data_IF_969428967854
#
_entry.id   IF_969428967854
#
_cell.length_a   1.000
_cell.length_b   1.000
_cell.length_c   1.000
_cell.angle_alpha   90.00
_cell.angle_beta   90.00
_cell.angle_gamma   90.00
#
_symmetry.space_group_name_H-M   'P 1'
#
loop_
_entity.id
_entity.type
_entity.pdbx_description
1 polymer ?
#
# COMPACT_ATOMS: atom_id res chain seq x y z
N UNK A 1 -13.52 -40.15 5.43
CA UNK A 1 -12.23 -39.05 4.87
C UNK A 1 -11.16 -40.24 4.39
N UNK A 2 -11.02 -40.31 2.72
CA UNK A 2 -9.89 -41.04 2.18
C UNK A 2 -9.03 -40.02 1.91
N UNK A 3 -7.58 -40.57 1.84
CA UNK A 3 -6.02 -39.51 1.77
C UNK A 3 -6.04 -38.69 0.51
N UNK A 4 -7.11 -38.66 -0.71
CA UNK A 4 -7.08 -37.84 -1.05
C UNK A 4 -7.99 -36.64 -1.37
N UNK A 5 -9.50 -36.78 -0.46
CA UNK A 5 -10.22 -35.59 0.46
C UNK A 5 -9.09 -34.80 1.42
N UNK A 6 -8.06 -35.93 2.26
CA UNK A 6 -7.38 -35.10 3.28
C UNK A 6 -6.24 -34.17 2.58
N UNK A 7 -5.87 -34.61 1.29
CA UNK A 7 -5.22 -33.72 0.52
C UNK A 7 -5.92 -32.48 -0.20
N UNK A 8 -6.80 -32.81 -0.24
CA UNK A 8 -7.96 -32.00 -1.10
C UNK A 8 -8.05 -30.51 0.04
N UNK A 9 -8.57 -31.05 1.09
CA UNK A 9 -8.69 -30.12 2.60
C UNK A 9 -7.15 -29.46 2.78
N UNK A 10 -6.08 -29.95 2.86
CA UNK A 10 -4.50 -29.78 2.72
C UNK A 10 -4.30 -28.56 2.03
N UNK A 11 -4.72 -28.69 1.05
CA UNK A 11 -4.11 -27.81 -0.09
C UNK A 11 -5.21 -26.36 -0.37
N UNK A 12 -6.89 -26.45 0.32
CA UNK A 12 -7.28 -25.52 0.25
C UNK A 12 -7.14 -24.62 1.05
N UNK A 13 -6.80 -25.58 2.85
CA UNK A 13 -6.28 -24.99 3.87
C UNK A 13 -4.67 -24.05 3.80
N UNK A 14 -4.04 -24.39 2.48
CA UNK A 14 -2.99 -23.85 2.41
C UNK A 14 -3.07 -22.38 1.90
N UNK A 15 -3.91 -22.39 0.50
CA UNK A 15 -4.70 -21.68 0.09
C UNK A 15 -5.17 -20.34 0.85
N UNK A 16 -6.07 -20.82 1.54
CA UNK A 16 -6.69 -19.83 2.84
C UNK A 16 -5.87 -19.11 3.52
N UNK A 17 -4.94 -20.01 3.94
CA UNK A 17 -3.70 -19.50 5.02
C UNK A 17 -2.78 -17.36 3.78
N UNK A 18 -2.34 -18.37 2.70
CA UNK A 18 -1.89 -17.19 1.83
C UNK A 18 -2.41 -16.20 1.92
N UNK A 19 -3.74 -16.63 1.05
CA UNK A 19 -4.93 -15.37 0.97
C UNK A 19 -5.34 -14.76 2.21
N UNK A 20 -4.89 -15.16 3.38
CA UNK A 20 -5.12 -14.30 4.44
C UNK A 20 -3.96 -13.63 4.89
N UNK A 21 -2.50 -14.11 4.91
CA UNK A 21 -1.83 -13.67 4.93
C UNK A 21 -1.28 -12.06 4.22
N UNK A 22 -2.05 -12.27 3.04
CA UNK A 22 -1.94 -11.36 1.91
C UNK A 22 -2.85 -9.67 2.36
N UNK A 23 -4.00 -10.67 3.15
CA UNK A 23 -5.30 -9.40 3.71
C UNK A 23 -4.36 -8.69 5.05
N UNK A 24 -3.91 -9.73 5.73
CA UNK A 24 -2.92 -9.08 6.85
C UNK A 24 -2.08 -7.98 6.35
N UNK A 25 -1.35 -8.36 5.25
CA UNK A 25 -0.38 -7.37 5.59
C UNK A 25 -0.88 -6.23 4.55
N UNK A 26 -2.03 -5.91 3.64
CA UNK A 26 -2.96 -5.01 3.40
C UNK A 26 -3.64 -4.07 4.71
N UNK A 27 -3.35 -4.38 5.98
CA UNK A 27 -4.50 -4.19 6.87
C UNK A 27 -3.02 -3.50 7.94
N UNK A 28 -1.92 -4.31 7.81
CA UNK A 28 -0.49 -3.91 8.64
C UNK A 28 -0.20 -2.30 8.33
N UNK A 29 -0.32 -1.69 9.80
CA UNK A 29 -0.11 -0.33 9.22
C UNK A 29 1.15 -0.28 8.67
N UNK A 30 1.91 0.91 7.70
CA UNK A 30 3.11 1.00 7.24
C UNK A 30 4.02 1.59 8.66
N UNK A 31 5.13 0.79 8.46
CA UNK A 31 6.18 1.21 9.73
C UNK A 31 7.29 2.19 8.98
N UNK A 32 7.64 1.92 7.69
CA UNK A 32 8.52 2.47 7.63
C UNK A 32 8.46 3.34 5.85
N UNK A 33 9.11 4.26 5.00
CA UNK A 33 9.15 4.99 4.51
C UNK A 33 10.03 4.07 3.04
N UNK A 34 10.69 3.23 3.84
CA UNK A 34 11.38 1.92 2.48
C UNK A 34 9.98 0.90 2.68
N UNK A 35 9.07 0.85 3.35
CA UNK A 35 8.02 -0.55 3.44
C UNK A 35 7.08 0.45 2.67
N UNK A 36 6.81 1.77 2.53
CA UNK A 36 6.01 2.68 1.65
C UNK A 36 6.39 2.55 0.14
N UNK A 37 7.30 2.70 0.16
CA UNK A 37 8.59 2.66 -1.50
C UNK A 37 8.39 1.35 -1.90
N UNK A 38 8.29 0.03 -1.43
CA UNK A 38 8.19 -1.05 -1.92
C UNK A 38 6.81 -1.32 -2.63
N UNK A 39 5.89 -0.77 -1.98
CA UNK A 39 4.38 -0.89 -2.86
C UNK A 39 4.14 -0.07 -3.57
N UNK A 40 4.82 0.84 -3.85
CA UNK A 40 4.93 1.56 -5.22
C UNK A 40 5.44 1.02 -6.60
N UNK A 41 5.13 0.53 -7.19
CA UNK A 41 5.79 1.03 -8.75
C UNK A 41 6.79 1.42 -8.74
N UNK A 42 8.22 0.80 -9.35
CA UNK A 42 9.52 1.52 -9.81
C UNK A 42 9.02 3.11 -10.33
N UNK A 43 8.56 3.10 -11.57
CA UNK A 43 8.32 4.26 -12.89
C UNK A 43 7.69 5.10 -12.03
N UNK A 44 6.52 4.92 -10.83
CA UNK A 44 5.79 5.79 -10.30
C UNK A 44 7.06 6.85 -9.22
N UNK A 45 7.73 5.76 -8.52
CA UNK A 45 8.51 6.37 -7.64
C UNK A 45 9.71 7.85 -8.35
N UNK A 46 10.13 7.46 -9.36
CA UNK A 46 10.40 8.82 -9.64
C UNK A 46 10.04 10.06 -10.10
N UNK A 47 8.93 9.70 -9.15
CA UNK A 47 7.62 10.97 -10.00
C UNK A 47 7.58 11.59 -8.32
N UNK A 48 8.25 10.86 -7.03
CA UNK A 48 7.71 11.02 -6.14
C UNK A 48 8.37 11.48 -4.96
N UNK A 49 7.79 12.50 -3.84
CA UNK A 49 9.36 12.74 -2.73
C UNK A 49 8.44 11.15 -1.78
N UNK A 50 8.88 11.05 -0.97
CA UNK A 50 8.76 10.80 0.58
C UNK A 50 8.91 11.35 2.32
N UNK A 51 8.13 11.65 2.65
CA UNK A 51 8.83 12.42 3.96
C UNK A 51 8.08 11.91 4.96
N UNK A 52 8.83 11.97 6.24
CA UNK A 52 8.21 11.20 6.86
C UNK A 52 7.81 12.12 8.39
N UNK A 53 6.59 12.27 8.77
CA UNK A 53 5.92 13.48 9.64
C UNK A 53 5.56 12.59 10.62
N UNK A 54 4.95 12.73 11.91
CA UNK A 54 4.49 12.13 13.51
C UNK A 54 3.89 11.50 13.26
N UNK A 55 2.54 11.59 12.32
CA UNK A 55 1.36 10.74 12.30
C UNK A 55 1.36 10.08 10.62
N UNK A 56 2.12 10.62 10.12
CA UNK A 56 1.79 10.30 8.40
C UNK A 56 3.43 10.21 7.65
N UNK A 57 3.23 9.22 6.62
CA UNK A 57 4.04 9.48 5.04
C UNK A 57 3.45 10.20 4.45
N UNK A 58 4.38 11.37 4.32
CA UNK A 58 3.98 12.36 3.27
C UNK A 58 4.22 12.04 2.03
N UNK A 59 3.79 12.03 0.87
CA UNK A 59 4.08 11.73 -0.64
C UNK A 59 3.51 13.21 -1.32
N UNK A 60 4.74 13.60 -1.99
CA UNK A 60 4.41 14.38 -2.77
C UNK A 60 4.73 14.30 -4.48
N UNK A 61 3.89 15.01 -5.08
CA UNK A 61 4.72 14.66 -6.77
C UNK A 61 5.63 15.59 -7.17
N UNK A 62 6.88 15.25 -7.70
CA UNK A 62 8.08 16.01 -8.05
C UNK A 62 7.36 16.61 -9.15
N UNK A 63 6.37 16.59 -9.93
CA UNK A 63 5.87 16.87 -11.55
C UNK A 63 4.68 16.77 -11.55
N UNK A 64 3.75 17.43 -12.41
CA UNK A 64 2.41 16.95 -12.64
C UNK A 64 2.16 15.45 -13.02
N UNK A 65 1.66 14.26 -12.36
CA UNK A 65 1.14 13.19 -12.59
C UNK A 65 0.31 12.73 -14.21
N UNK A 66 0.02 13.65 -14.47
CA UNK A 66 -1.69 12.99 -15.15
C UNK A 66 -2.37 12.26 -14.42
N UNK A 67 -3.60 12.09 -15.24
CA UNK A 67 -4.54 11.18 -14.65
C UNK A 67 -4.40 10.35 -14.35
N UNK A 68 -3.72 9.39 -15.27
CA UNK A 68 -3.42 8.20 -15.41
C UNK A 68 -3.06 7.46 -14.27
N UNK A 69 -1.58 7.92 -13.90
CA UNK A 69 -0.64 7.64 -12.80
C UNK A 69 -0.89 8.32 -11.85
N UNK A 70 -1.55 9.45 -11.72
CA UNK A 70 -2.64 9.98 -10.45
C UNK A 70 -3.13 8.92 -10.15
N UNK A 71 -4.23 8.11 -10.58
CA UNK A 71 -4.95 7.38 -10.46
C UNK A 71 -4.79 6.12 -9.74
N UNK A 72 -3.46 5.70 -10.66
CA UNK A 72 -2.76 4.34 -9.91
C UNK A 72 -2.39 4.49 -8.82
N UNK A 73 -1.54 5.93 -8.16
CA UNK A 73 -1.28 6.27 -7.15
C UNK A 73 -1.90 6.69 -5.71
N UNK A 74 -2.92 7.04 -6.15
CA UNK A 74 -4.30 7.23 -5.14
C UNK A 74 -5.00 5.72 -4.72
N UNK A 75 -5.27 5.06 -5.87
CA UNK A 75 -5.80 3.41 -5.44
C UNK A 75 -4.30 2.90 -4.57
N UNK A 76 -3.11 2.59 -4.40
CA UNK A 76 -2.56 2.43 -3.97
C UNK A 76 -2.46 2.97 -2.47
N UNK A 77 -2.24 4.07 -2.57
CA UNK A 77 -2.84 5.24 -1.48
C UNK A 77 -3.53 4.84 -0.54
N UNK A 78 -4.74 4.84 -1.20
CA UNK A 78 -6.38 3.79 -0.57
C UNK A 78 -6.06 3.02 0.33
N UNK A 79 -5.48 1.98 -0.69
CA UNK A 79 -5.11 0.57 0.21
C UNK A 79 -4.37 0.21 1.29
N UNK A 80 -3.30 1.48 1.41
CA UNK A 80 -2.84 1.55 2.68
C UNK A 80 -3.54 2.60 3.83
N UNK A 81 -4.85 2.67 3.56
CA UNK A 81 -5.15 3.88 4.74
C UNK A 81 -5.44 4.95 4.24
N UNK A 82 -4.50 5.51 3.29
CA UNK A 82 -3.93 6.82 2.55
C UNK A 82 -5.45 7.71 2.07
N UNK A 83 -5.04 8.37 2.00
CA UNK A 83 -6.04 9.97 1.39
C UNK A 83 -4.93 11.30 0.47
N UNK A 84 -5.86 11.56 -0.57
CA UNK A 84 -4.94 12.50 -1.27
C UNK A 84 -5.50 13.72 -0.62
N UNK A 85 -5.03 14.64 -0.24
CA UNK A 85 -5.25 16.14 0.34
C UNK A 85 -4.62 17.52 -0.70
N UNK A 86 -6.20 18.25 -1.26
CA UNK A 86 -6.27 19.13 -2.19
C UNK A 86 -6.28 20.28 -1.47
N UNK A 87 -4.50 20.82 -1.24
CA UNK A 87 -4.28 22.33 -0.72
C UNK A 87 -3.90 23.08 -2.08
N UNK A 88 -4.16 22.98 -2.85
CA UNK A 88 -3.11 24.05 -4.01
C UNK A 88 -1.31 23.54 -4.38
N UNK A 89 -0.54 24.35 -3.65
CA UNK A 89 0.59 24.11 -4.23
C UNK A 89 1.27 23.33 -2.92
N UNK A 90 0.68 22.83 -1.75
CA UNK A 90 0.86 22.00 -0.90
C UNK A 90 -0.30 20.25 -1.09
N UNK A 91 -0.51 20.08 -2.63
CA UNK A 91 -1.22 19.01 -2.85
C UNK A 91 -0.65 17.85 -2.52
N UNK A 92 -0.93 16.79 -1.67
CA UNK A 92 0.31 15.72 -1.19
C UNK A 92 -0.78 14.70 -1.34
N UNK A 93 -0.68 13.65 -0.54
CA UNK A 93 -1.00 12.23 -0.82
C UNK A 93 -0.25 11.81 0.73
N UNK A 94 -0.86 11.48 1.73
CA UNK A 94 -0.50 10.74 3.35
C UNK A 94 -1.07 9.25 3.46
N UNK A 95 -0.44 8.80 4.40
CA UNK A 95 -0.98 7.39 4.44
C UNK A 95 -0.33 7.45 6.05
N UNK A 96 -1.19 6.87 6.86
CA UNK A 96 -1.04 6.92 8.23
C UNK A 96 0.05 5.68 8.65
N UNK A 97 0.95 6.72 9.60
CA UNK A 97 1.96 5.79 10.70
C UNK A 97 1.41 4.59 11.27
N UNK A 98 1.72 3.72 11.59
CA UNK A 98 1.47 2.44 12.53
C UNK A 98 1.90 3.51 14.01
N UNK A 99 1.33 3.01 14.96
CA UNK A 99 1.67 3.56 16.47
C UNK A 99 3.42 3.31 16.90
N UNK A 100 3.89 3.46 17.27
CA UNK A 100 5.67 4.11 17.19
C UNK A 100 5.52 2.32 17.98
#
# INVERSE_FOLDING_TARGET
MNEEETRALLDFCIQLRISLDSLISRLAPIKSIAELQAKIPGELKDYLTFEESQRYYIIKPRQILGAENFAKVLDIIKELGGQYVSKGKNSHFRVPRGAP
#
